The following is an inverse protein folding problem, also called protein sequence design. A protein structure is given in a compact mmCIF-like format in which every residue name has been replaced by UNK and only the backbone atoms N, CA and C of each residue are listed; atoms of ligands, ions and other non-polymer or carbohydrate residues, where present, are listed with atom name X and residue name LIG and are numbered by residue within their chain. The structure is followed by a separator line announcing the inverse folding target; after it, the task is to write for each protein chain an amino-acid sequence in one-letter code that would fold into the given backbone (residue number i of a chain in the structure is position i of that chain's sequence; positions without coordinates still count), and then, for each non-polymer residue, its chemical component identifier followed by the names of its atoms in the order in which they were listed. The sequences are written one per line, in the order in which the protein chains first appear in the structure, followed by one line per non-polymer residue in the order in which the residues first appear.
data_IF_839397084371
#
_entry.id   IF_839397084371
#
_cell.length_a   1.000
_cell.length_b   1.000
_cell.length_c   1.000
_cell.angle_alpha   90.00
_cell.angle_beta   90.00
_cell.angle_gamma   90.00
#
_symmetry.space_group_name_H-M   'P 1'
#
loop_
_entity.id
_entity.type
_entity.pdbx_description
1 polymer ?
#
# COMPACT_ATOMS: atom_id res chain seq x y z
N UNK A 1 -16.05 8.12 -3.88
CA UNK A 1 -16.76 8.18 -2.36
C UNK A 1 -17.66 6.60 -2.23
N UNK A 2 -17.81 6.48 -4.02
CA UNK A 2 -18.72 5.33 -3.97
C UNK A 2 -18.62 4.01 -3.09
N UNK A 3 -16.57 3.83 -3.11
CA UNK A 3 -16.11 2.83 -2.89
C UNK A 3 -16.31 2.76 -1.05
N UNK A 4 -16.17 4.11 -0.17
CA UNK A 4 -16.28 4.52 1.05
C UNK A 4 -17.43 3.89 1.48
N UNK A 5 -18.42 4.50 0.90
CA UNK A 5 -19.69 4.05 1.40
C UNK A 5 -20.05 2.49 1.37
N UNK A 6 -19.77 1.66 0.15
CA UNK A 6 -19.79 0.70 0.01
C UNK A 6 -19.29 0.07 1.32
N UNK A 7 -18.27 0.50 1.75
CA UNK A 7 -17.63 -0.46 2.95
C UNK A 7 -17.40 -0.04 4.02
N UNK A 8 -18.53 1.18 4.30
CA UNK A 8 -18.58 1.22 5.15
C UNK A 8 -20.24 0.75 5.78
N UNK A 9 -21.30 0.57 4.62
CA UNK A 9 -22.17 -0.34 4.75
C UNK A 9 -21.75 -1.95 5.41
N UNK A 10 -20.77 -2.49 4.95
CA UNK A 10 -20.34 -3.65 4.78
C UNK A 10 -19.44 -4.04 6.44
N UNK A 11 -19.00 -2.60 7.03
CA UNK A 11 -18.46 -2.39 8.29
C UNK A 11 -19.64 -2.62 9.56
N UNK A 12 -20.58 -1.99 8.88
CA UNK A 12 -22.02 -1.55 9.82
C UNK A 12 -22.94 -3.55 9.48
N UNK A 13 -22.84 -3.96 8.62
CA UNK A 13 -23.01 -5.40 8.67
C UNK A 13 -22.19 -6.40 9.33
N UNK A 14 -20.82 -6.15 9.66
CA UNK A 14 -19.75 -7.13 10.64
C UNK A 14 -20.41 -6.56 12.12
N UNK A 15 -20.97 -5.47 12.35
CA UNK A 15 -20.68 -4.97 13.73
C UNK A 15 -22.38 -5.27 14.15
N UNK A 16 -23.40 -5.42 13.26
CA UNK A 16 -24.80 -6.07 13.65
C UNK A 16 -25.01 -7.37 13.91
N UNK A 17 -24.30 -8.19 13.13
CA UNK A 17 -24.05 -9.81 12.78
C UNK A 17 -23.22 -10.13 13.51
N UNK A 18 -22.17 -9.82 14.34
CA UNK A 18 -21.03 -10.35 14.92
C UNK A 18 -21.01 -9.65 16.44
N UNK A 19 -21.55 -10.04 17.70
CA UNK A 19 -21.62 -9.43 19.05
C UNK A 19 -20.42 -9.72 19.78
N UNK A 20 -20.04 -11.29 19.59
CA UNK A 20 -19.14 -11.55 20.27
C UNK A 20 -17.96 -12.25 19.06
N UNK A 21 -17.02 -10.49 18.50
CA UNK A 21 -16.26 -11.16 17.62
C UNK A 21 -14.45 -10.93 18.36
N UNK A 22 -14.12 -12.18 18.18
CA UNK A 22 -12.46 -12.27 18.51
C UNK A 22 -12.11 -11.74 16.99
N UNK A 23 -10.08 -11.87 17.67
CA UNK A 23 -9.57 -10.09 17.00
C UNK A 23 -9.13 -11.71 15.86
N UNK A 24 -9.17 -12.69 15.81
CA UNK A 24 -8.82 -13.36 14.61
C UNK A 24 -9.84 -13.44 13.10
N UNK A 25 -11.08 -13.88 13.74
CA UNK A 25 -12.37 -13.98 13.07
C UNK A 25 -12.36 -12.42 12.39
N UNK A 26 -12.46 -11.44 13.47
CA UNK A 26 -12.37 -9.90 13.06
C UNK A 26 -11.53 -9.32 11.41
N UNK A 27 -9.78 -9.98 11.75
CA UNK A 27 -9.24 -9.92 10.61
C UNK A 27 -9.49 -10.28 9.88
N UNK A 28 -10.14 -11.30 9.90
CA UNK A 28 -10.60 -12.80 8.23
C UNK A 28 -11.54 -12.03 7.95
N UNK A 29 -12.48 -11.40 8.61
CA UNK A 29 -13.92 -10.79 8.23
C UNK A 29 -13.85 -9.59 7.44
N UNK A 30 -12.82 -8.78 8.31
CA UNK A 30 -12.40 -7.19 7.45
C UNK A 30 -11.10 -7.18 6.13
N UNK A 31 -10.52 -8.40 6.30
CA UNK A 31 -9.71 -8.77 4.73
C UNK A 31 -10.39 -9.07 4.05
N UNK A 32 -11.56 -10.19 4.05
CA UNK A 32 -12.16 -10.54 2.84
C UNK A 32 -13.16 -9.65 2.39
N UNK A 33 -13.59 -8.98 3.28
CA UNK A 33 -15.18 -8.18 3.16
C UNK A 33 -15.22 -6.92 2.75
N UNK A 34 -14.07 -5.99 3.54
CA UNK A 34 -13.87 -4.67 3.74
C UNK A 34 -12.62 -4.14 2.88
N UNK A 35 -11.34 -4.89 3.26
CA UNK A 35 -9.85 -4.30 2.43
C UNK A 35 -9.79 -4.38 1.54
N UNK A 36 -10.42 -5.99 0.53
CA UNK A 36 -10.49 -6.34 -0.54
C UNK A 36 -11.41 -5.59 -1.66
N UNK A 37 -12.48 -4.55 -0.92
CA UNK A 37 -13.21 -3.46 -1.94
C UNK A 37 -12.51 -1.97 -1.94
N UNK A 38 -11.76 -1.94 -0.76
CA UNK A 38 -10.58 -0.72 -0.47
C UNK A 38 -9.31 -0.91 -1.45
N UNK A 39 -8.66 -2.02 -1.91
CA UNK A 39 -7.76 -2.58 -2.43
C UNK A 39 -8.29 -2.50 -3.65
N UNK A 40 -9.03 -2.95 -4.14
CA UNK A 40 -9.80 -3.02 -5.58
C UNK A 40 -8.94 -2.37 -6.49
N UNK A 41 -8.47 -2.30 -7.68
CA UNK A 41 -7.49 -1.75 -8.70
C UNK A 41 -7.34 -0.33 -8.12
N UNK A 42 -6.42 -0.63 -6.44
CA UNK A 42 -5.59 0.61 -6.27
C UNK A 42 -4.27 1.30 -7.30
N UNK A 43 -4.01 0.31 -7.98
CA UNK A 43 -2.74 1.01 -8.92
C UNK A 43 -3.56 1.90 -9.77
N UNK A 44 -5.08 2.12 -10.37
CA UNK A 44 -5.42 2.59 -11.27
C UNK A 44 -5.76 4.43 -10.40
N UNK A 45 -6.68 3.73 -9.63
CA UNK A 45 -7.16 4.93 -8.49
C UNK A 45 -6.63 5.41 -7.66
N UNK A 46 -5.49 5.21 -6.89
CA UNK A 46 -5.03 5.89 -5.73
C UNK A 46 -4.90 7.02 -5.51
N UNK A 47 -5.69 7.67 -4.59
CA UNK A 47 -5.64 8.72 -4.35
C UNK A 47 -4.59 9.74 -3.76
N UNK A 48 -4.17 10.71 -4.11
CA UNK A 48 -2.89 11.51 -3.58
C UNK A 48 -3.26 12.83 -2.59
N UNK A 49 -4.76 13.25 -2.58
CA UNK A 49 -4.90 14.26 -1.84
C UNK A 49 -5.45 13.50 -0.41
N UNK A 50 -4.59 14.76 0.43
CA UNK A 50 -4.92 13.60 1.96
C UNK A 50 -6.16 13.76 2.48
N UNK A 51 -7.41 14.80 1.63
CA UNK A 51 -8.72 14.21 2.08
C UNK A 51 -9.23 12.94 1.87
N UNK A 52 -8.62 12.59 1.02
CA UNK A 52 -9.44 11.01 0.46
C UNK A 52 -8.52 9.66 0.93
N UNK A 53 -7.18 10.41 1.44
CA UNK A 53 -6.60 9.18 2.51
C UNK A 53 -7.29 9.05 3.53
N UNK A 54 -7.47 10.41 4.00
CA UNK A 54 -7.91 10.37 5.45
C UNK A 54 -9.28 9.57 5.00
N UNK A 55 -10.38 9.95 4.25
CA UNK A 55 -11.55 9.40 3.96
C UNK A 55 -11.84 7.70 4.42
N UNK A 56 -10.68 6.78 3.34
CA UNK A 56 -10.24 5.53 3.54
C UNK A 56 -9.78 5.22 4.78
N UNK A 57 -9.05 5.88 5.19
CA UNK A 57 -8.49 5.29 6.10
C UNK A 57 -9.35 5.40 7.69
N UNK A 58 -10.34 5.98 7.28
CA UNK A 58 -11.33 6.45 8.46
C UNK A 58 -12.46 5.15 8.26
N UNK A 59 -12.19 4.44 7.21
CA UNK A 59 -13.38 3.15 7.17
C UNK A 59 -12.73 1.89 8.04
N UNK A 60 -11.13 1.74 8.35
CA UNK A 60 -9.89 1.05 9.05
C UNK A 60 -10.22 1.86 10.19
N UNK A 61 -10.45 2.67 10.65
CA UNK A 61 -9.99 3.31 11.92
C UNK A 61 -12.03 3.02 12.46
N UNK A 62 -12.86 2.98 11.72
CA UNK A 62 -14.03 2.70 12.15
C UNK A 62 -14.12 1.07 12.27
N UNK A 63 -13.81 0.23 11.25
CA UNK A 63 -14.14 -1.04 12.02
C UNK A 63 -13.06 -1.97 13.02
N UNK A 64 -11.88 -0.74 13.45
CA UNK A 64 -11.00 -1.52 13.95
C UNK A 64 -11.67 -1.13 15.52
N UNK A 65 -12.44 -0.31 15.72
CA UNK A 65 -13.50 -0.10 16.76
C UNK A 65 -14.55 -0.98 17.28
N UNK A 66 -14.55 -1.94 15.82
CA UNK A 66 -15.71 -3.01 16.67
C UNK A 66 -15.37 -3.33 17.59
N UNK A 67 -14.68 -3.89 17.57
CA UNK A 67 -13.96 -5.57 19.07
C UNK A 67 -13.30 -4.09 20.50
N UNK A 68 -14.59 -4.40 21.26
CA UNK A 68 -14.75 -3.62 22.33
C UNK A 68 -13.51 -3.54 22.61
N UNK A 69 -12.47 -4.62 23.49
CA UNK A 69 -11.36 -4.85 23.67
C UNK A 69 -10.10 -3.71 23.19
N UNK A 70 -10.53 -3.23 22.12
CA UNK A 70 -9.66 -2.52 21.03
C UNK A 70 -9.98 -0.98 21.68
N UNK A 71 -10.92 -0.56 21.83
CA UNK A 71 -11.95 0.77 21.52
C UNK A 71 -11.17 1.64 22.43
N UNK A 72 -10.65 1.59 23.27
CA UNK A 72 -9.84 2.88 24.56
C UNK A 72 -8.03 3.09 23.53
N UNK A 73 -7.58 2.26 22.48
CA UNK A 73 -6.90 2.35 21.88
C UNK A 73 -6.63 3.16 21.14
N UNK A 74 -5.20 4.00 21.05
CA UNK A 74 -5.18 4.85 19.90
C UNK A 74 -5.21 4.04 18.23
N UNK A 75 -5.17 4.78 16.90
CA UNK A 75 -5.46 3.86 16.46
C UNK A 75 -4.08 3.26 15.48
N UNK A 76 -3.12 3.68 15.87
CA UNK A 76 -1.70 3.16 15.76
C UNK A 76 -1.90 1.89 16.65
N UNK A 77 -1.97 1.67 17.73
CA UNK A 77 -1.70 0.58 18.41
C UNK A 77 -3.15 -0.03 18.24
N UNK A 78 -4.22 0.15 17.63
CA UNK A 78 -5.00 -0.97 17.46
C UNK A 78 -4.92 -1.71 16.23
N UNK A 79 -3.79 -0.93 15.31
CA UNK A 79 -3.25 -1.91 13.74
C UNK A 79 -2.31 -2.80 14.16
N UNK A 80 -1.21 -1.94 15.22
CA UNK A 80 -0.29 -3.00 16.24
C UNK A 80 -0.88 -4.13 16.55
N UNK A 81 -2.03 -4.53 17.16
CA UNK A 81 -2.20 -5.19 17.88
C UNK A 81 -3.33 -6.42 17.08
N UNK A 82 -3.66 -5.96 15.97
CA UNK A 82 -4.55 -6.26 14.79
C UNK A 82 -3.55 -6.86 13.98
N UNK A 83 -2.36 -6.58 14.03
CA UNK A 83 -1.38 -7.05 12.66
C UNK A 83 -1.69 -6.34 11.63
N UNK A 84 -2.45 -4.98 11.51
CA UNK A 84 -3.01 -4.79 10.35
C UNK A 84 -1.93 -3.45 9.93
N UNK A 85 -1.41 -3.60 8.61
CA UNK A 85 -0.84 -1.99 8.42
C UNK A 85 -2.01 -1.45 7.68
N UNK A 86 -1.78 0.39 7.41
CA UNK A 86 -2.34 1.35 7.31
C UNK A 86 -2.46 0.80 5.50
N UNK A 87 -3.88 1.65 5.16
CA UNK A 87 -4.27 1.47 3.94
C UNK A 87 -3.45 2.07 3.06
N UNK A 88 -2.69 3.53 3.63
CA UNK A 88 -1.13 3.89 2.54
C UNK A 88 -0.41 3.71 2.60
N UNK A 89 0.23 2.50 3.75
CA UNK A 89 1.19 1.36 3.06
C UNK A 89 1.17 0.33 2.34
N UNK A 90 -0.11 -0.13 2.62
CA UNK A 90 -0.68 -1.01 1.51
C UNK A 90 -0.79 -0.81 0.44
N UNK A 91 -1.13 0.38 -0.26
CA UNK A 91 -1.12 0.99 -2.02
C UNK A 91 0.21 1.10 -2.10
N UNK A 92 0.81 1.50 -1.36
CA UNK A 92 2.61 1.48 -1.40
C UNK A 92 3.25 0.11 -2.20
N UNK A 93 2.41 -0.36 -0.95
CA UNK A 93 3.31 -2.17 -1.14
C UNK A 93 2.65 -2.51 -2.76
N UNK A 94 1.59 -2.68 -2.50
CA UNK A 94 0.80 -3.18 -4.22
C UNK A 94 1.41 -2.28 -4.82
N UNK A 95 1.55 -0.88 -5.26
CA UNK A 95 1.92 -0.38 -6.32
C UNK A 95 3.74 -0.81 -6.86
N UNK A 96 4.64 -1.53 -5.47
CA UNK A 96 5.58 -1.87 -5.70
C UNK A 96 5.92 -3.30 -6.29
N UNK A 97 4.66 -4.51 -5.57
CA UNK A 97 3.98 -5.46 -6.54
C UNK A 97 3.70 -5.69 -8.14
N UNK A 98 3.40 -4.49 -8.20
CA UNK A 98 3.14 -4.53 -9.96
C UNK A 98 4.06 -3.94 -10.48
N UNK A 99 4.74 -2.87 -10.50
CA UNK A 99 6.07 -2.43 -10.39
C UNK A 99 7.26 -3.50 -10.97
N UNK A 100 7.30 -4.57 -9.64
CA UNK A 100 8.09 -5.50 -9.93
C UNK A 100 7.58 -6.91 -10.84
N UNK A 101 5.86 -6.71 -11.50
CA UNK A 101 5.65 -7.33 -12.24
C UNK A 101 5.99 -7.06 -13.65
N UNK A 102 6.01 -5.70 -13.72
CA UNK A 102 6.07 -5.22 -14.92
C UNK A 102 7.52 -4.86 -15.59
N UNK A 103 8.51 -4.86 -14.88
CA UNK A 103 10.14 -4.69 -14.71
C UNK A 103 10.62 -6.01 -15.13
N UNK A 104 9.87 -7.10 -14.48
CA UNK A 104 10.40 -8.80 -14.62
C UNK A 104 9.83 -9.45 -15.34
N UNK A 105 8.40 -8.53 -16.56
CA UNK A 105 8.03 -8.83 -17.70
C UNK A 105 6.71 -9.88 -17.31
N UNK A 106 6.87 -10.12 -16.46
CA UNK A 106 5.52 -11.20 -15.72
C UNK A 106 4.03 -10.79 -16.56
N UNK A 107 3.84 -9.62 -16.51
CA UNK A 107 2.93 -8.65 -17.73
C UNK A 107 3.14 -8.69 -19.10
N UNK A 108 2.11 -9.02 -20.43
CA UNK A 108 2.43 -8.42 -21.62
C UNK A 108 3.00 -7.07 -21.64
N UNK A 109 3.69 -6.91 -21.98
CA UNK A 109 3.87 -5.47 -22.36
C UNK A 109 3.32 -4.59 -23.19
N UNK A 110 2.51 -5.05 -23.76
CA UNK A 110 1.50 -3.91 -24.80
C UNK A 110 0.39 -3.42 -23.67
N UNK A 111 -0.26 -4.29 -23.02
CA UNK A 111 -1.10 -4.45 -21.41
C UNK A 111 -0.72 -3.48 -20.67
N UNK A 112 0.91 -2.94 -20.37
CA UNK A 112 1.63 -1.99 -18.99
C UNK A 112 1.65 -1.25 -19.64
N UNK A 113 1.77 0.28 -18.33
CA UNK A 113 2.13 1.31 -18.63
C UNK A 113 3.52 1.37 -19.00
N UNK A 114 4.46 2.00 -20.17
CA UNK A 114 5.72 2.48 -20.76
C UNK A 114 6.74 2.56 -19.21
N UNK A 115 7.00 1.87 -18.45
CA UNK A 115 8.02 2.37 -18.15
C UNK A 115 9.46 2.32 -18.53
N UNK A 116 9.77 3.37 -18.63
CA UNK A 116 11.47 3.55 -18.99
C UNK A 116 12.02 3.53 -18.20
N UNK A 117 13.55 2.79 -18.27
CA UNK A 117 14.43 2.83 -17.18
C UNK A 117 15.48 3.77 -17.21
N UNK A 118 16.17 4.32 -16.67
CA UNK A 118 17.21 5.47 -16.34
C UNK A 118 18.37 4.70 -17.50
N UNK A 119 18.79 5.43 -18.24
CA UNK A 119 20.27 5.97 -18.80
C UNK A 119 21.14 5.91 -18.53
N UNK A 120 21.17 6.15 -16.80
CA UNK A 120 22.31 6.72 -15.95
C UNK A 120 22.77 5.33 -15.19
N UNK A 121 23.65 4.51 -16.06
CA UNK A 121 24.10 2.99 -15.02
C UNK A 121 24.24 2.92 -13.80
N UNK A 122 24.11 2.14 -13.22
CA UNK A 122 24.12 1.71 -11.45
C UNK A 122 24.91 3.03 -10.80
N UNK A 123 24.61 3.90 -10.63
CA UNK A 123 24.89 4.91 -10.05
C UNK A 123 24.49 4.69 -8.26
N UNK A 124 25.13 4.07 -7.08
CA UNK A 124 24.73 3.57 -5.69
C UNK A 124 23.38 2.57 -5.97
N UNK A 125 23.25 1.62 -5.58
CA UNK A 125 21.70 0.73 -5.63
C UNK A 125 21.69 -0.36 -7.03
N UNK A 126 20.15 -0.33 -7.24
CA UNK A 126 20.27 -1.61 -8.35
C UNK A 126 20.24 -0.52 -9.53
N UNK A 127 20.51 -2.03 -10.92
CA UNK A 127 19.83 -1.29 -11.90
C UNK A 127 18.91 -1.14 -12.83
N UNK A 128 18.07 -1.60 -11.82
CA UNK A 128 16.55 -1.92 -12.68
C UNK A 128 15.94 0.11 -12.01
N UNK A 129 16.85 0.85 -12.32
CA UNK A 129 16.05 1.99 -11.85
C UNK A 129 15.21 2.71 -13.03
N UNK A 130 14.35 3.18 -12.49
CA UNK A 130 13.18 3.86 -13.37
C UNK A 130 13.55 5.42 -13.53
N UNK A 131 13.27 5.82 -14.71
CA UNK A 131 13.31 7.16 -14.90
C UNK A 131 12.14 8.26 -14.54
N UNK A 132 11.65 8.73 -14.02
CA UNK A 132 11.16 10.01 -13.78
C UNK A 132 11.19 11.21 -14.50
N UNK A 133 9.64 11.36 -15.53
CA UNK A 133 8.88 12.07 -16.24
C UNK A 133 8.71 13.28 -15.28
N UNK A 134 9.56 14.47 -15.97
CA UNK A 134 8.94 15.90 -15.66
C UNK A 134 7.74 15.58 -16.05
N UNK A 135 6.34 16.38 -15.20
CA UNK A 135 5.31 16.35 -15.44
C UNK A 135 4.74 17.95 -14.61
N UNK A 136 3.96 18.56 -15.28
CA UNK A 136 3.82 20.17 -14.99
C UNK A 136 2.04 20.04 -14.52
N UNK A 137 1.93 19.05 -14.36
CA UNK A 137 0.40 18.85 -13.64
C UNK A 137 0.64 17.83 -12.27
N UNK A 138 -0.13 18.26 -11.34
CA UNK A 138 -0.49 17.39 -9.79
C UNK A 138 -0.87 16.07 -10.55
N UNK A 139 -2.07 16.04 -11.68
CA UNK A 139 -2.65 14.81 -11.55
C UNK A 139 -1.90 14.07 -12.36
N UNK A 140 -0.93 14.48 -13.63
CA UNK A 140 -0.10 13.26 -13.98
C UNK A 140 1.50 13.02 -13.35
N UNK A 141 1.62 13.73 -12.07
CA UNK A 141 2.51 13.69 -11.35
C UNK A 141 2.55 12.39 -10.40
N UNK A 142 1.28 11.78 -9.87
CA UNK A 142 0.79 10.87 -8.94
C UNK A 142 -0.36 10.28 -10.18
N UNK A 143 -0.12 9.64 -11.33
CA UNK A 143 -0.46 8.67 -12.07
C UNK A 143 0.93 7.68 -11.71
N UNK A 144 0.19 6.55 -12.34
CA UNK A 144 1.08 5.27 -11.72
C UNK A 144 2.20 5.03 -11.89
N UNK A 145 2.60 5.40 -13.58
CA UNK A 145 4.18 5.51 -13.74
C UNK A 145 4.98 6.72 -13.24
N UNK A 146 4.42 7.64 -12.97
CA UNK A 146 5.75 8.72 -12.01
C UNK A 146 5.55 8.10 -10.18
N UNK A 147 4.99 8.12 -9.65
CA UNK A 147 4.28 8.08 -8.30
C UNK A 147 4.93 7.10 -7.89
N UNK A 148 5.27 5.76 -8.56
CA UNK A 148 6.16 4.49 -8.50
C UNK A 148 7.61 4.53 -8.54
N UNK A 149 8.15 5.99 -9.22
CA UNK A 149 9.94 6.20 -9.13
C UNK A 149 10.04 6.29 -8.08
N UNK A 150 10.06 6.95 -7.50
CA UNK A 150 11.16 7.57 -6.07
C UNK A 150 11.11 5.82 -5.15
N UNK A 151 9.97 5.46 -5.19
CA UNK A 151 10.13 4.18 -4.23
C UNK A 151 10.82 3.06 -4.63
N UNK A 152 10.20 2.97 -5.79
CA UNK A 152 11.41 1.72 -6.60
C UNK A 152 12.56 2.19 -6.85
N UNK A 153 12.74 3.08 -7.03
CA UNK A 153 14.78 3.58 -7.18
C UNK A 153 15.44 3.67 -6.01
N UNK A 154 14.34 3.69 -4.26
CA UNK A 154 14.70 3.26 -3.41
C UNK A 154 14.99 2.54 -2.70
N UNK A 155 14.61 1.03 -3.41
CA UNK A 155 14.99 -0.28 -2.87
C UNK A 155 15.85 -0.80 -2.92
N UNK A 156 16.28 -1.80 -2.33
CA UNK A 156 18.02 -2.05 -2.34
C UNK A 156 17.69 -3.87 -3.43
N UNK A 157 18.98 -3.64 -3.52
CA UNK A 157 19.37 -4.71 -5.33
C UNK A 157 18.34 -5.97 -5.17
N UNK A 158 18.57 -6.54 -3.11
CA UNK A 158 18.34 -7.32 -3.17
C UNK A 158 16.75 -7.78 -3.23
N UNK A 159 15.97 -7.03 -2.85
CA UNK A 159 14.45 -6.98 -3.39
C UNK A 159 14.19 -6.94 -4.59
N UNK A 160 15.19 -6.00 -5.41
CA UNK A 160 14.48 -5.73 -6.79
C UNK A 160 14.72 -6.84 -7.79
N UNK A 161 16.03 -7.88 -7.34
CA UNK A 161 16.56 -8.73 -7.96
C UNK A 161 16.11 -10.36 -7.08
N UNK A 162 14.77 -9.78 -6.91
CA UNK A 162 13.88 -11.49 -6.04
C UNK A 162 13.33 -12.29 -7.33
N UNK A 163 13.78 -13.47 -7.27
CA UNK A 163 13.86 -14.60 -8.06
C UNK A 163 12.12 -15.21 -8.27
N UNK A 164 11.30 -14.40 -7.40
CA UNK A 164 9.60 -14.61 -7.59
C UNK A 164 9.09 -13.57 -7.59
N UNK A 165 7.47 -13.34 -7.15
CA UNK A 165 6.96 -12.12 -6.79
C UNK A 165 6.70 -12.40 -5.51
N UNK A 166 6.91 -13.98 -5.10
CA UNK A 166 6.54 -14.18 -3.63
C UNK A 166 7.62 -13.42 -2.53
N UNK A 167 8.53 -14.16 -3.24
CA UNK A 167 9.91 -13.50 -2.46
C UNK A 167 10.29 -12.09 -2.79
N UNK A 168 10.08 -11.73 -3.54
CA UNK A 168 9.89 -10.04 -3.38
C UNK A 168 8.77 -9.72 -2.38
N UNK A 169 7.95 -10.13 -2.40
CA UNK A 169 6.74 -9.34 -1.64
C UNK A 169 6.95 -9.43 0.05
N UNK A 170 7.98 -10.56 0.31
CA UNK A 170 8.78 -10.94 1.54
C UNK A 170 10.04 -10.08 1.81
N UNK A 171 10.80 -9.64 0.52
CA UNK A 171 11.93 -8.76 1.28
C UNK A 171 11.69 -7.79 1.28
N UNK A 172 10.88 -7.17 0.49
CA UNK A 172 10.21 -5.39 0.34
C UNK A 172 9.11 -5.31 2.10
N UNK A 173 8.91 -6.67 2.41
CA UNK A 173 7.98 -6.23 3.87
C UNK A 173 9.09 -6.53 5.26
N UNK A 174 10.33 -7.09 4.90
CA UNK A 174 11.20 -7.09 5.70
C UNK A 174 12.03 -5.58 5.25
N UNK A 175 12.19 -5.17 4.26
CA UNK A 175 12.74 -3.95 4.06
C UNK A 175 12.25 -2.67 4.46
N UNK A 176 10.82 -2.59 4.34
CA UNK A 176 9.82 -1.51 4.75
C UNK A 176 9.49 -2.09 6.57
N UNK A 177 9.55 -3.18 6.97
CA UNK A 177 9.37 -3.32 8.46
C UNK A 177 9.41 -2.57 9.58
N UNK A 178 10.25 -1.62 9.46
CA UNK A 178 10.68 -0.54 10.20
C UNK A 178 10.15 1.26 9.68
N UNK A 179 9.90 0.95 8.79
CA UNK A 179 8.78 2.55 8.46
C UNK A 179 7.99 2.69 9.12
N UNK A 180 7.36 4.09 9.32
CA UNK A 180 6.62 4.77 10.46
C UNK A 180 5.60 4.44 9.67
N UNK A 181 4.92 4.52 8.04
CA UNK A 181 3.86 4.83 7.63
C UNK A 181 2.98 3.06 7.89
N UNK A 182 3.91 2.41 8.37
CA UNK A 182 3.20 0.99 8.42
C UNK A 182 2.43 1.28 9.55
N UNK A 183 2.26 2.01 10.70
CA UNK A 183 1.07 2.30 11.69
C UNK A 183 0.63 3.62 11.77
N UNK A 184 1.23 4.53 11.10
CA UNK A 184 0.91 5.89 11.10
C UNK A 184 0.83 6.53 9.50
N UNK A 185 0.19 6.31 9.06
CA UNK A 185 -0.75 6.38 7.63
C UNK A 185 -0.33 8.01 7.40
N UNK A 186 0.28 8.79 7.94
CA UNK A 186 0.14 10.65 7.84
C UNK A 186 1.82 10.82 7.69
N UNK A 187 2.85 9.26 8.23
CA UNK A 187 4.24 9.77 8.08
C UNK A 187 4.62 9.49 6.47
N UNK A 188 5.84 10.18 5.59
CA UNK A 188 6.34 9.72 4.46
C UNK A 188 7.20 8.47 4.50
N UNK A 189 6.91 7.75 3.83
CA UNK A 189 8.37 6.67 3.64
C UNK A 189 9.81 7.55 3.53
N UNK A 190 10.46 7.22 4.51
CA UNK A 190 11.73 7.53 5.15
C UNK A 190 12.66 7.21 3.67
N UNK A 191 12.92 7.61 3.19
CA UNK A 191 14.50 7.24 1.88
C UNK A 191 14.93 6.55 3.27
N UNK A 192 15.76 5.19 2.85
CA UNK A 192 16.22 4.41 3.43
C UNK A 192 17.48 4.98 4.03
N UNK A 193 17.93 4.72 5.22
CA UNK A 193 19.17 5.39 6.00
C UNK A 193 20.25 5.04 5.04
N UNK A 194 21.03 5.73 4.32
CA UNK A 194 22.08 5.77 3.54
C UNK A 194 23.14 5.24 4.56
N UNK A 195 23.52 4.31 5.08
CA UNK A 195 24.44 3.94 6.00
C UNK A 195 25.80 2.90 4.29
#
# INVERSE_FOLDING_TARGET
EDIINKSNKIVGVIKRNFRDLDKKTFVTLYKAMVRSRLEYAQAVWSPHKLKYVDALEAVQRRATKILPSLRKYSYADRLRKLNLPTLTYRRARGDMIETYKMVHGIYDKESCPNLQFSRYGATRGHDLKLFKKDCATTIRLNFFSNRIVNKWNCLSSDVVHATSVNSFKNKLDSHWSAQEIVFNYRADFSAGNRT
#
